data_IF_579673174784
#
_entry.id   IF_579673174784
#
_cell.length_a   1.000
_cell.length_b   1.000
_cell.length_c   1.000
_cell.angle_alpha   90.00
_cell.angle_beta   90.00
_cell.angle_gamma   90.00
#
_symmetry.space_group_name_H-M   'P 1'
#
loop_
_entity.id
_entity.type
_entity.pdbx_description
1 polymer ?
#
# COMPACT_ATOMS: atom_id res chain seq x y z
N UNK A 1 28.30 -3.68 13.52
CA UNK A 1 28.46 -2.94 11.62
C UNK A 1 27.58 -1.50 11.64
N UNK A 2 27.94 -1.01 11.59
CA UNK A 2 27.53 0.46 11.13
C UNK A 2 26.57 0.55 9.73
N UNK A 3 25.33 0.59 10.14
CA UNK A 3 24.27 1.08 8.98
C UNK A 3 24.67 2.06 8.50
N UNK A 4 24.55 1.74 6.93
CA UNK A 4 25.28 2.92 5.76
C UNK A 4 23.97 4.03 6.19
N UNK A 5 24.08 5.10 5.83
CA UNK A 5 23.08 6.33 5.74
C UNK A 5 21.50 6.01 5.01
N UNK A 6 22.14 5.36 3.69
CA UNK A 6 20.92 4.94 3.01
C UNK A 6 19.62 3.73 3.46
N UNK A 7 20.44 2.80 4.41
CA UNK A 7 19.77 1.54 5.08
C UNK A 7 19.42 2.38 6.37
N UNK A 8 19.90 2.75 7.11
CA UNK A 8 18.96 3.85 8.03
C UNK A 8 17.79 4.76 7.49
N UNK A 9 17.81 5.38 6.54
CA UNK A 9 16.66 5.82 5.59
C UNK A 9 15.41 5.29 5.45
N UNK A 10 16.09 4.26 4.78
CA UNK A 10 15.42 2.64 4.51
C UNK A 10 14.34 2.11 5.64
N UNK A 11 14.93 2.15 6.77
CA UNK A 11 14.81 1.79 8.00
C UNK A 11 13.37 2.43 8.40
N UNK A 12 13.49 4.26 8.26
CA UNK A 12 12.46 5.40 8.83
C UNK A 12 11.23 5.02 8.15
N UNK A 13 11.48 4.96 6.96
CA UNK A 13 10.17 4.97 5.61
C UNK A 13 9.59 3.93 6.23
N UNK A 14 10.28 2.57 6.02
CA UNK A 14 9.45 1.41 6.31
C UNK A 14 9.04 1.52 7.69
N UNK A 15 9.10 2.12 9.11
CA UNK A 15 8.02 2.33 10.25
C UNK A 15 7.39 3.22 10.21
N UNK A 16 7.47 4.25 9.22
CA UNK A 16 6.41 5.79 9.06
C UNK A 16 5.46 5.40 8.49
N UNK A 17 5.45 4.31 7.37
CA UNK A 17 4.24 3.74 6.70
C UNK A 17 4.38 2.18 6.93
N UNK A 18 4.49 1.86 8.06
CA UNK A 18 3.69 0.85 8.80
C UNK A 18 1.97 0.77 8.81
N UNK A 19 1.46 -0.30 8.38
CA UNK A 19 0.28 -0.26 8.49
C UNK A 19 -0.55 0.25 9.56
N UNK A 20 -0.06 0.00 10.63
CA UNK A 20 -0.79 0.15 12.20
C UNK A 20 -0.50 1.92 12.05
N UNK A 21 0.39 2.05 11.71
CA UNK A 21 0.68 3.96 11.56
C UNK A 21 -0.35 4.51 10.54
N UNK A 22 -0.25 4.02 9.55
CA UNK A 22 -1.43 4.29 8.30
C UNK A 22 -2.73 4.69 8.25
N UNK A 23 -3.19 3.69 9.36
CA UNK A 23 -5.13 3.53 9.32
C UNK A 23 -5.27 4.35 10.31
N UNK A 24 -4.69 5.22 10.76
CA UNK A 24 -5.26 6.28 11.83
C UNK A 24 -5.50 7.83 10.75
N UNK A 25 -4.30 8.25 10.04
CA UNK A 25 -5.24 9.27 9.03
C UNK A 25 -6.06 8.38 8.05
N UNK A 26 -5.75 7.33 7.31
CA UNK A 26 -6.70 7.33 6.19
C UNK A 26 -8.52 7.29 7.30
N UNK A 27 -8.24 6.67 8.57
CA UNK A 27 -9.77 6.46 9.17
C UNK A 27 -10.18 8.31 10.03
N UNK A 28 -9.01 9.05 10.22
CA UNK A 28 -9.34 10.50 10.42
C UNK A 28 -9.63 11.12 9.14
N UNK A 29 -9.13 10.98 7.87
CA UNK A 29 -9.91 11.89 6.58
C UNK A 29 -11.01 11.22 6.16
N UNK A 30 -11.03 9.88 5.89
CA UNK A 30 -12.58 9.35 5.86
C UNK A 30 -13.71 9.79 6.36
N UNK A 31 -13.40 9.67 7.85
CA UNK A 31 -14.47 10.43 8.92
C UNK A 31 -14.77 12.10 9.10
N UNK A 32 -13.70 12.79 8.97
CA UNK A 32 -13.79 13.66 9.18
C UNK A 32 -13.95 15.00 8.25
N UNK A 33 -12.99 14.27 6.87
CA UNK A 33 -13.25 15.16 5.76
C UNK A 33 -14.19 14.48 4.83
N UNK A 34 -15.15 15.64 4.89
CA UNK A 34 -16.89 15.36 4.28
C UNK A 34 -16.45 16.98 3.22
N UNK A 35 -16.35 17.03 1.96
CA UNK A 35 -16.37 17.54 1.00
C UNK A 35 -17.36 17.83 0.18
N UNK A 36 -18.56 16.49 0.49
CA UNK A 36 -19.83 16.45 -0.16
C UNK A 36 -20.58 16.51 0.44
N UNK A 37 -20.63 16.91 2.39
CA UNK A 37 -21.35 17.71 3.18
C UNK A 37 -22.53 16.50 3.64
N UNK A 38 -21.98 15.28 3.58
CA UNK A 38 -22.44 14.12 3.56
C UNK A 38 -22.30 14.09 5.61
N UNK A 39 -22.13 14.76 5.78
CA UNK A 39 -22.22 14.14 7.66
C UNK A 39 -23.14 13.87 8.64
N UNK A 40 -22.71 12.68 8.80
CA UNK A 40 -24.12 11.66 9.64
C UNK A 40 -24.11 11.55 10.89
N UNK A 41 -24.90 11.55 11.79
CA UNK A 41 -25.08 11.67 13.03
C UNK A 41 -24.06 10.98 13.54
N UNK A 42 -23.59 10.47 13.34
CA UNK A 42 -22.60 8.87 14.05
C UNK A 42 -20.96 8.81 13.39
N UNK A 43 -20.51 10.40 12.98
CA UNK A 43 -18.95 10.06 12.58
C UNK A 43 -18.43 9.45 13.68
N UNK A 44 -18.22 10.20 14.85
CA UNK A 44 -17.03 9.30 16.14
C UNK A 44 -17.45 8.17 16.34
N UNK A 45 -18.66 7.67 16.79
CA UNK A 45 -18.43 6.34 16.67
C UNK A 45 -17.83 4.88 15.60
N UNK A 46 -18.16 5.61 14.11
CA UNK A 46 -17.87 5.14 13.32
C UNK A 46 -16.67 5.27 13.07
N UNK A 47 -15.36 6.31 13.43
CA UNK A 47 -14.20 6.05 13.58
C UNK A 47 -13.93 5.49 14.31
N UNK A 48 -14.17 5.42 15.59
CA UNK A 48 -13.61 4.41 16.47
C UNK A 48 -13.69 2.95 16.28
N UNK A 49 -14.90 2.77 15.85
CA UNK A 49 -15.24 1.08 15.12
C UNK A 49 -13.95 0.82 14.26
N UNK A 50 -14.14 1.68 12.98
CA UNK A 50 -13.32 1.38 11.99
C UNK A 50 -11.42 1.20 12.97
N UNK A 51 -11.17 2.19 13.22
CA UNK A 51 -10.04 2.14 13.78
C UNK A 51 -9.82 1.28 15.23
N UNK A 52 -10.39 1.32 15.79
CA UNK A 52 -10.30 0.13 16.56
C UNK A 52 -10.35 -1.83 16.06
N UNK A 53 -11.11 -1.55 15.45
CA UNK A 53 -10.97 -2.88 15.09
C UNK A 53 -10.09 -3.26 13.72
N UNK A 54 -9.68 -2.27 12.71
CA UNK A 54 -8.82 -2.50 11.51
C UNK A 54 -7.25 -2.97 12.20
N UNK A 55 -6.95 -1.75 13.73
CA UNK A 55 -5.38 -1.25 13.44
C UNK A 55 -5.28 -1.43 15.25
N UNK A 56 -6.05 -0.47 15.82
CA UNK A 56 -6.15 -0.47 17.44
C UNK A 56 -5.95 -2.18 18.19
N UNK A 57 -6.85 -3.18 17.95
CA UNK A 57 -7.06 -3.74 18.48
C UNK A 57 -6.35 -5.17 17.84
N UNK A 58 -5.96 -5.38 16.30
CA UNK A 58 -4.87 -6.22 15.83
C UNK A 58 -3.53 -5.63 16.40
N UNK A 59 -3.41 -4.89 16.34
CA UNK A 59 -1.88 -4.33 16.65
C UNK A 59 -1.52 -4.43 18.19
N UNK A 60 -2.41 -4.20 19.13
CA UNK A 60 -2.06 -4.92 20.53
C UNK A 60 -1.98 -5.82 20.54
N UNK A 61 -2.58 -7.12 19.72
CA UNK A 61 -2.25 -8.40 19.83
C UNK A 61 -0.99 -8.61 19.25
N UNK A 62 -0.30 -8.08 17.70
CA UNK A 62 0.84 -8.62 17.53
C UNK A 62 1.85 -7.90 18.70
N UNK A 63 1.69 -6.71 19.28
CA UNK A 63 2.29 -6.46 20.48
C UNK A 63 2.47 -7.78 21.81
N UNK A 64 1.60 -8.12 22.04
CA UNK A 64 1.19 -9.13 23.13
C UNK A 64 2.38 -9.87 22.53
N UNK A 65 2.52 -10.56 21.34
CA UNK A 65 2.69 -11.50 20.80
C UNK A 65 3.84 -11.54 20.50
N UNK A 66 4.66 -10.54 20.47
CA UNK A 66 6.09 -10.16 20.61
C UNK A 66 6.72 -10.07 22.02
N UNK A 67 5.83 -9.46 22.83
CA UNK A 67 5.99 -9.81 23.92
C UNK A 67 6.40 -10.90 24.95
N UNK A 68 5.19 -11.75 24.31
CA UNK A 68 5.67 -12.84 24.60
C UNK A 68 6.33 -13.87 24.09
N UNK A 69 7.17 -13.50 23.30
CA UNK A 69 7.93 -14.15 22.49
C UNK A 69 7.86 -15.35 21.02
N UNK A 70 6.33 -14.79 20.58
CA UNK A 70 5.65 -15.75 20.11
C UNK A 70 5.83 -15.22 18.87
N UNK A 71 6.07 -14.28 18.75
CA UNK A 71 6.78 -13.58 16.82
C UNK A 71 8.10 -13.04 17.16
N UNK A 72 9.27 -12.75 16.25
CA UNK A 72 10.46 -12.58 16.69
C UNK A 72 10.80 -11.07 16.33
N UNK A 73 9.38 -10.35 15.42
CA UNK A 73 9.84 -9.24 15.17
C UNK A 73 8.38 -8.38 14.61
N UNK A 74 8.01 -6.95 15.56
CA UNK A 74 6.76 -6.39 15.12
C UNK A 74 6.51 -6.61 13.42
N UNK A 75 7.46 -5.84 12.83
CA UNK A 75 7.10 -6.43 11.22
C UNK A 75 6.37 -7.66 10.79
N UNK A 76 6.53 -8.45 11.64
CA UNK A 76 6.53 -10.20 11.07
C UNK A 76 6.88 -10.75 9.85
N UNK A 77 8.64 -10.56 9.53
CA UNK A 77 8.99 -10.95 8.35
C UNK A 77 9.30 -12.15 7.50
N UNK A 78 8.75 -12.95 8.74
CA UNK A 78 8.62 -14.39 8.75
C UNK A 78 7.49 -14.95 8.40
N UNK A 79 7.49 -15.87 7.46
CA UNK A 79 6.01 -16.15 6.72
C UNK A 79 5.28 -17.11 7.45
N UNK A 80 6.04 -17.73 8.82
CA UNK A 80 5.37 -18.69 9.48
C UNK A 80 4.68 -18.26 10.30
N UNK A 81 5.26 -17.17 11.14
CA UNK A 81 4.58 -16.23 12.26
C UNK A 81 3.72 -15.60 11.72
N UNK A 82 2.91 -15.40 10.75
CA UNK A 82 1.73 -14.43 10.03
C UNK A 82 0.76 -14.89 10.30
N UNK A 83 0.66 -16.09 10.54
CA UNK A 83 -0.96 -17.14 10.21
C UNK A 83 -1.70 -16.50 11.42
N UNK A 84 -1.41 -16.56 12.43
CA UNK A 84 -2.13 -16.24 14.10
C UNK A 84 -2.53 -14.60 13.61
N UNK A 85 -1.38 -13.76 13.69
CA UNK A 85 -1.92 -12.20 13.11
C UNK A 85 -2.90 -11.83 12.10
N UNK A 86 -2.86 -12.75 10.87
CA UNK A 86 -3.77 -12.68 10.08
C UNK A 86 -5.16 -13.38 10.19
N UNK A 87 -4.91 -14.43 11.17
CA UNK A 87 -6.64 -14.94 11.46
C UNK A 87 -7.28 -13.79 12.13
N UNK A 88 -6.48 -13.38 13.30
CA UNK A 88 -6.99 -12.16 14.30
C UNK A 88 -7.47 -11.01 13.82
N UNK A 89 -6.74 -10.21 12.95
CA UNK A 89 -7.20 -9.48 11.48
C UNK A 89 -8.47 -9.26 11.24
N UNK A 90 -8.21 -10.55 10.46
CA UNK A 90 -9.54 -10.64 10.15
C UNK A 90 -11.03 -10.97 10.65
N UNK A 91 -10.72 -11.41 12.04
CA UNK A 91 -11.40 -11.97 12.92
C UNK A 91 -12.09 -10.31 13.35
N UNK A 92 -10.79 -9.34 13.33
CA UNK A 92 -11.44 -7.83 14.20
C UNK A 92 -12.18 -7.12 13.02
N UNK A 93 -11.75 -7.71 11.57
CA UNK A 93 -12.39 -6.65 10.40
C UNK A 93 -13.75 -7.32 10.22
N UNK A 94 -13.94 -8.34 10.20
CA UNK A 94 -15.31 -8.95 10.12
C UNK A 94 -16.16 -8.58 11.14
N UNK A 95 -15.96 -8.56 12.52
CA UNK A 95 -16.42 -8.33 13.59
C UNK A 95 -17.14 -6.62 13.24
N UNK A 96 -15.60 -5.88 13.47
CA UNK A 96 -16.42 -4.18 13.07
C UNK A 96 -17.03 -3.45 11.72
N UNK A 97 -16.78 -4.94 10.78
CA UNK A 97 -17.87 -4.29 9.77
C UNK A 97 -19.52 -4.71 10.20
N UNK A 98 -19.61 -5.86 11.17
CA UNK A 98 -20.62 -6.21 11.34
C UNK A 98 -20.92 -4.78 12.50
N UNK A 99 -20.44 -4.11 13.16
CA UNK A 99 -20.75 -3.07 14.24
C UNK A 99 -21.00 -1.56 13.08
N UNK A 100 -20.51 -1.83 11.93
CA UNK A 100 -20.39 -0.46 11.40
C UNK A 100 -21.87 -0.34 10.70
N UNK A 101 -22.51 -2.07 10.25
CA UNK A 101 -23.54 -1.93 9.81
C UNK A 101 -24.54 -1.28 10.17
N UNK A 102 -24.41 -1.28 11.32
CA UNK A 102 -25.62 -0.40 12.77
C UNK A 102 -25.55 0.45 12.78
N UNK A 103 -24.22 1.79 12.43
CA UNK A 103 -23.96 2.64 12.45
C UNK A 103 -24.52 3.40 11.10
N UNK A 104 -25.30 4.42 10.86
CA UNK A 104 -25.58 5.76 10.19
C UNK A 104 -24.15 6.13 9.65
N UNK A 105 -23.37 5.40 8.75
CA UNK A 105 -22.12 5.99 8.33
C UNK A 105 -21.88 6.54 6.77
N UNK A 106 -20.93 7.32 6.33
CA UNK A 106 -21.03 7.17 5.17
C UNK A 106 -20.27 6.34 3.76
N UNK A 107 -21.15 6.54 2.97
CA UNK A 107 -20.90 5.49 1.79
C UNK A 107 -19.56 5.36 1.53
N UNK A 108 -18.46 6.42 1.53
CA UNK A 108 -17.24 6.52 1.19
C UNK A 108 -16.57 5.39 2.83
N UNK A 109 -16.96 5.76 3.60
CA UNK A 109 -16.89 4.78 4.91
C UNK A 109 -16.74 3.52 4.66
N UNK A 110 -18.03 3.12 4.49
CA UNK A 110 -18.34 1.63 4.13
C UNK A 110 -17.83 1.00 2.77
N UNK A 111 -17.47 1.75 2.03
CA UNK A 111 -16.62 1.67 1.00
C UNK A 111 -15.36 0.90 1.40
N UNK A 112 -14.54 2.17 1.76
CA UNK A 112 -13.50 1.72 2.70
C UNK A 112 -13.18 0.49 3.37
N UNK A 113 -14.37 0.45 4.25
CA UNK A 113 -13.98 -0.46 5.11
C UNK A 113 -13.92 -1.97 4.70
N UNK A 114 -15.41 -2.17 3.33
CA UNK A 114 -15.26 -3.13 2.33
C UNK A 114 -13.80 -3.75 1.61
N UNK A 115 -13.29 -2.58 1.61
CA UNK A 115 -11.69 -3.15 0.71
C UNK A 115 -10.68 -3.51 1.86
N UNK A 116 -11.04 -3.13 2.79
CA UNK A 116 -10.34 -4.00 4.36
C UNK A 116 -10.54 -5.21 4.16
N UNK A 117 -12.31 -5.93 4.37
CA UNK A 117 -12.83 -6.58 4.57
C UNK A 117 -12.56 -7.95 3.22
N UNK A 118 -12.72 -7.23 2.27
CA UNK A 118 -12.04 -8.07 1.15
C UNK A 118 -10.67 -8.52 0.28
N UNK A 119 -10.25 -7.11 0.65
CA UNK A 119 -8.43 -7.10 1.06
C UNK A 119 -7.38 -7.85 1.26
N UNK A 120 -7.88 -7.84 2.70
CA UNK A 120 -7.58 -8.54 4.24
C UNK A 120 -7.29 -10.37 3.97
N UNK A 121 -8.69 -10.88 3.42
CA UNK A 121 -8.74 -12.11 3.71
C UNK A 121 -7.65 -12.32 2.07
N UNK A 122 -7.78 -11.51 1.47
CA UNK A 122 -7.39 -12.36 0.12
C UNK A 122 -5.81 -11.70 0.08
N UNK A 123 -5.62 -11.31 0.65
CA UNK A 123 -3.54 -10.89 0.73
C UNK A 123 -3.52 -11.96 2.41
N UNK A 124 -4.58 -12.25 3.01
CA UNK A 124 -3.96 -13.26 3.70
C UNK A 124 -4.26 -14.71 3.17
N UNK A 125 -4.90 -15.24 2.09
CA UNK A 125 -4.89 -16.32 2.01
C UNK A 125 -3.80 -16.51 0.87
N UNK A 126 -3.62 -15.18 0.04
CA UNK A 126 -2.48 -15.63 -0.67
C UNK A 126 -1.07 -15.44 -0.03
N UNK A 127 -0.81 -15.71 1.29
CA UNK A 127 0.15 -15.50 2.38
C UNK A 127 0.31 -16.74 3.01
N UNK A 128 -0.71 -17.59 3.00
CA UNK A 128 -0.19 -19.01 3.46
C UNK A 128 0.15 -19.66 2.50
N UNK A 129 0.55 -19.19 1.23
CA UNK A 129 0.85 -19.76 0.00
C UNK A 129 2.34 -18.89 -0.44
N UNK A 130 2.72 -17.71 -0.37
CA UNK A 130 2.96 -17.14 -1.22
C UNK A 130 3.71 -15.81 -0.05
N UNK A 131 4.93 -15.61 0.18
CA UNK A 131 5.15 -14.03 0.60
C UNK A 131 4.89 -13.13 0.23
N UNK A 132 3.88 -12.18 0.57
CA UNK A 132 3.84 -11.11 0.18
C UNK A 132 3.90 -9.30 0.72
N UNK A 133 3.95 -8.76 0.34
CA UNK A 133 4.97 -7.41 0.77
C UNK A 133 3.18 -6.82 1.60
N UNK A 134 2.76 -6.65 2.68
CA UNK A 134 1.84 -6.14 3.04
C UNK A 134 2.04 -5.09 3.23
N UNK A 135 3.32 -4.04 3.89
CA UNK A 135 3.89 -2.87 3.17
C UNK A 135 3.31 -1.56 2.29
N UNK A 136 3.88 -2.69 0.97
CA UNK A 136 3.87 -2.29 -0.27
C UNK A 136 1.61 -2.46 -0.66
N UNK A 137 1.12 -3.29 0.03
CA UNK A 137 0.22 -3.53 -0.38
C UNK A 137 -0.62 -1.93 0.53
N UNK A 138 -0.84 -1.88 1.83
CA UNK A 138 -1.05 -0.87 2.51
C UNK A 138 -1.35 0.10 1.99
N UNK A 139 -0.03 0.61 1.79
CA UNK A 139 0.96 2.02 0.82
C UNK A 139 -0.38 2.37 -0.11
N UNK A 140 -0.25 1.35 -1.33
CA UNK A 140 -1.00 1.09 -2.32
C UNK A 140 -2.28 1.73 -1.92
N UNK A 141 -3.03 0.60 -0.77
CA UNK A 141 -4.52 0.94 -0.33
C UNK A 141 -4.88 2.62 0.02
N UNK A 142 -3.84 3.08 0.88
CA UNK A 142 -3.59 3.94 1.44
C UNK A 142 -3.93 5.37 0.58
N UNK A 143 -2.66 5.55 -0.79
CA UNK A 143 -2.81 6.22 -1.84
C UNK A 143 -4.25 6.23 -2.49
N UNK A 144 -4.65 4.85 -2.80
CA UNK A 144 -5.55 5.01 -3.51
C UNK A 144 -7.12 5.60 -2.62
N UNK A 145 -7.36 5.51 -1.36
CA UNK A 145 -8.28 5.63 -0.64
C UNK A 145 -8.23 7.00 -1.03
N UNK A 146 -6.81 7.83 -0.47
CA UNK A 146 -6.45 9.27 -0.36
C UNK A 146 -6.98 10.00 -1.72
N UNK A 147 -6.62 9.32 -2.71
CA UNK A 147 -7.18 9.85 -4.09
C UNK A 147 -8.44 10.35 -3.81
N UNK A 148 -9.36 9.24 -3.69
CA UNK A 148 -11.09 9.55 -3.06
C UNK A 148 -11.25 10.56 -2.53
N UNK A 149 -10.43 10.39 -1.01
CA UNK A 149 -10.77 11.53 -0.08
C UNK A 149 -10.13 13.14 -0.05
N UNK A 150 -9.19 13.27 -1.26
CA UNK A 150 -8.45 14.73 -1.49
C UNK A 150 -8.75 14.75 -3.07
N UNK A 151 -8.89 14.27 -4.12
CA UNK A 151 -8.62 14.61 -5.61
C UNK A 151 -7.73 14.44 -6.36
N UNK A 152 -7.24 15.45 -6.79
CA UNK A 152 -6.04 15.91 -7.23
C UNK A 152 -4.80 16.05 -6.28
N UNK A 153 -5.19 16.92 -5.47
CA UNK A 153 -4.30 17.35 -4.16
C UNK A 153 -3.46 15.54 -3.58
N UNK A 154 -3.99 14.30 -3.70
CA UNK A 154 -3.42 13.33 -3.37
C UNK A 154 -2.63 12.37 -4.22
N UNK A 155 -2.44 12.62 -5.30
CA UNK A 155 -1.69 12.50 -6.40
C UNK A 155 -0.67 12.09 -6.21
N UNK A 156 0.42 13.17 -5.07
CA UNK A 156 1.59 13.29 -4.86
C UNK A 156 1.53 11.69 -4.05
N UNK A 157 0.89 11.35 -3.27
CA UNK A 157 0.59 9.73 -2.48
C UNK A 157 1.01 8.77 -3.27
N UNK A 158 0.81 8.83 -4.49
CA UNK A 158 1.54 7.56 -5.29
C UNK A 158 2.28 7.13 -5.01
N UNK A 159 3.33 8.53 -4.91
CA UNK A 159 4.89 8.56 -5.08
C UNK A 159 5.39 7.80 -3.40
N UNK A 160 4.25 7.38 -2.53
CA UNK A 160 4.51 7.02 -1.21
C UNK A 160 4.55 5.34 -1.59
N UNK A 161 4.16 4.57 -2.49
CA UNK A 161 4.10 3.42 -3.62
C UNK A 161 5.86 3.04 -3.84
N UNK A 162 5.95 3.55 -4.55
CA UNK A 162 7.55 3.25 -4.70
C UNK A 162 8.61 3.56 -3.84
N UNK A 163 8.31 4.73 -2.85
CA UNK A 163 9.29 4.51 -1.78
C UNK A 163 8.97 4.52 -0.92
N UNK A 164 8.28 3.37 -0.52
CA UNK A 164 8.08 2.14 0.51
C UNK A 164 8.43 1.01 -0.01
N UNK A 165 8.22 0.65 -1.42
CA UNK A 165 8.40 -0.56 -1.76
C UNK A 165 9.87 -0.52 -1.73
N UNK A 166 10.73 0.61 -2.22
CA UNK A 166 12.06 0.30 -2.89
C UNK A 166 12.53 0.04 -0.86
N UNK A 167 12.21 0.66 -0.12
CA UNK A 167 12.43 0.29 1.42
C UNK A 167 12.40 -1.23 1.80
N UNK A 168 11.42 -1.80 1.24
CA UNK A 168 11.29 -3.16 2.00
C UNK A 168 12.06 -4.37 0.84
N UNK A 169 12.32 -4.00 -0.49
CA UNK A 169 13.48 -4.50 -1.14
C UNK A 169 14.83 -4.50 -0.77
N UNK A 170 15.18 -3.05 -0.12
CA UNK A 170 16.79 -2.56 0.18
C UNK A 170 17.10 -3.34 2.00
N UNK A 171 16.32 -3.28 2.66
CA UNK A 171 15.62 -3.98 3.54
C UNK A 171 15.66 -5.64 3.41
N UNK A 172 16.00 -5.90 2.48
CA UNK A 172 16.26 -7.44 2.20
C UNK A 172 14.94 -8.00 2.84
N UNK A 173 13.84 -7.68 3.09
CA UNK A 173 12.60 -7.66 3.36
C UNK A 173 11.42 -8.55 2.37
N UNK A 174 11.60 -7.87 1.35
CA UNK A 174 11.23 -8.61 0.36
C UNK A 174 11.55 -8.54 -1.09
N UNK A 175 11.44 -9.40 -1.77
CA UNK A 175 11.59 -9.37 -3.46
C UNK A 175 10.92 -8.18 -4.24
N UNK A 176 11.15 -7.63 -5.13
CA UNK A 176 10.02 -7.28 -6.57
C UNK A 176 9.55 -7.92 -6.68
N UNK A 177 8.99 -9.16 -6.98
CA UNK A 177 8.12 -9.75 -7.40
C UNK A 177 6.49 -10.11 -5.83
N UNK A 178 7.55 -10.03 -4.88
CA UNK A 178 6.28 -10.37 -3.07
C UNK A 178 5.88 -8.75 -3.37
N UNK A 179 6.26 -7.60 -3.51
CA UNK A 179 6.06 -5.98 -4.00
C UNK A 179 4.77 -6.18 -4.90
N UNK A 180 5.51 -6.26 -6.03
CA UNK A 180 4.31 -6.06 -7.22
C UNK A 180 3.16 -6.85 -6.64
N UNK A 181 3.16 -7.97 -6.59
CA UNK A 181 2.23 -9.13 -6.55
C UNK A 181 1.14 -8.31 -5.30
N UNK A 182 1.88 -7.52 -4.43
CA UNK A 182 0.62 -6.94 -3.11
C UNK A 182 0.15 -6.21 -3.31
N UNK A 183 1.33 -5.03 -4.57
CA UNK A 183 0.68 -3.99 -5.34
C UNK A 183 -0.93 -4.47 -5.91
N UNK A 184 -0.49 -5.21 -6.96
CA UNK A 184 -1.60 -5.96 -8.05
C UNK A 184 -2.90 -5.92 -7.62
N UNK A 185 -2.45 -6.96 -6.53
CA UNK A 185 -4.20 -7.77 -5.75
C UNK A 185 -4.65 -6.49 -4.79
N UNK A 186 -3.93 -5.35 -4.26
CA UNK A 186 -5.02 -4.59 -3.50
C UNK A 186 -5.59 -3.51 -4.30
N UNK A 187 -4.30 -3.14 -5.50
CA UNK A 187 -5.11 -2.35 -6.49
C UNK A 187 -6.45 -2.70 -7.26
N UNK A 188 -6.51 -4.08 -7.42
CA UNK A 188 -7.51 -4.76 -8.40
C UNK A 188 -8.72 -4.91 -6.91
N UNK A 189 -8.48 -5.41 -6.10
CA UNK A 189 -9.81 -5.23 -5.06
C UNK A 189 -10.14 -3.65 -4.77
N UNK A 190 -9.26 -3.11 -4.84
CA UNK A 190 -9.86 -1.48 -4.10
C UNK A 190 -10.91 -0.83 -4.99
N UNK A 191 -10.32 -0.93 -6.44
CA UNK A 191 -10.88 -0.43 -7.79
C UNK A 191 -11.97 -0.83 -7.93
N UNK A 192 -11.53 -2.77 -8.08
CA UNK A 192 -13.35 -3.36 -7.74
C UNK A 192 -14.10 -2.41 -7.32
N UNK A 193 -13.91 -2.67 -5.54
CA UNK A 193 -14.80 -2.53 -5.22
C UNK A 193 -15.34 -0.77 -4.59
N UNK A 194 -14.55 -0.04 -5.73
CA UNK A 194 -14.76 1.72 -5.72
C UNK A 194 -15.68 1.48 -6.92
N UNK A 195 -15.65 0.73 -7.77
CA UNK A 195 -16.37 0.83 -9.10
C UNK A 195 -17.79 0.48 -8.89
N UNK A 196 -17.71 -0.74 -8.05
CA UNK A 196 -18.90 -1.20 -7.86
C UNK A 196 -19.96 -0.72 -7.08
N UNK A 197 -19.48 0.62 -6.01
CA UNK A 197 -20.25 1.09 -5.03
C UNK A 197 -20.08 2.48 -5.27
N UNK A 198 -19.66 3.03 -7.38
CA UNK A 198 -20.61 4.13 -8.01
C UNK A 198 -19.35 4.90 -8.02
N UNK A 199 -18.17 5.24 -7.21
CA UNK A 199 -17.37 6.05 -6.85
C UNK A 199 -16.63 6.27 -8.26
N UNK A 200 -16.57 5.19 -9.21
CA UNK A 200 -15.60 5.35 -10.21
C UNK A 200 -16.47 6.29 -11.84
N UNK A 201 -17.83 5.93 -11.52
CA UNK A 201 -18.27 5.71 -12.72
C UNK A 201 -19.50 7.18 -12.78
N UNK A 202 -20.18 6.88 -11.60
CA UNK A 202 -20.79 8.26 -10.69
C UNK A 202 -20.93 9.83 -10.84
N UNK A 203 -19.48 10.14 -11.38
CA UNK A 203 -18.67 11.59 -11.44
C UNK A 203 -18.84 11.33 -10.34
N UNK A 204 -18.06 11.02 -9.55
CA UNK A 204 -17.51 11.57 -8.28
C UNK A 204 -16.64 11.94 -7.90
N UNK A 205 -17.01 13.50 -7.47
CA UNK A 205 -16.24 14.05 -7.39
C UNK A 205 -14.43 14.52 -7.57
N UNK A 206 -13.67 13.71 -6.42
CA UNK A 206 -12.07 13.31 -6.56
C UNK A 206 -12.15 12.51 -8.02
N UNK A 207 -12.85 11.97 -8.57
CA UNK A 207 -11.95 11.88 -9.92
C UNK A 207 -12.53 12.41 -10.95
N UNK A 208 -13.56 13.41 -10.77
CA UNK A 208 -13.44 14.39 -11.44
C UNK A 208 -12.35 15.82 -11.55
N UNK A 209 -12.03 15.91 -10.87
CA UNK A 209 -10.82 16.76 -10.44
C UNK A 209 -9.68 15.66 -10.80
N UNK A 210 -9.33 14.43 -10.34
CA UNK A 210 -8.50 13.93 -10.96
C UNK A 210 -8.17 13.82 -12.55
N UNK A 211 -9.23 13.91 -13.05
CA UNK A 211 -9.66 13.72 -14.60
C UNK A 211 -9.02 14.72 -15.58
N UNK A 212 -9.50 16.07 -14.70
CA UNK A 212 -8.92 17.26 -15.07
C UNK A 212 -7.68 17.98 -14.35
N UNK A 213 -7.63 17.43 -13.76
CA UNK A 213 -5.67 17.52 -13.41
C UNK A 213 -4.76 17.06 -14.67
N UNK A 214 -5.04 15.99 -15.07
CA UNK A 214 -4.62 15.06 -16.00
C UNK A 214 -4.98 15.55 -17.45
N UNK A 215 -6.33 16.15 -18.12
CA UNK A 215 -6.36 16.68 -18.71
C UNK A 215 -5.80 18.35 -19.25
N UNK A 216 -5.83 18.84 -18.30
CA UNK A 216 -5.57 20.18 -18.29
C UNK A 216 -4.05 20.46 -17.96
N UNK A 217 -3.02 19.49 -17.66
CA UNK A 217 -2.01 19.53 -17.38
C UNK A 217 -1.23 20.15 -18.92
N UNK A 218 0.14 20.40 -19.02
CA UNK A 218 0.35 21.29 -20.41
C UNK A 218 1.08 19.75 -20.97
N UNK A 219 1.35 19.73 -22.02
CA UNK A 219 1.88 18.64 -23.22
C UNK A 219 2.55 17.87 -23.12
N UNK A 220 3.67 18.37 -22.11
CA UNK A 220 5.32 18.06 -22.03
C UNK A 220 4.73 16.97 -20.36
N UNK A 221 3.69 17.41 -19.43
CA UNK A 221 3.21 15.98 -18.61
C UNK A 221 2.16 15.31 -19.20
N UNK A 222 1.69 15.30 -20.38
CA UNK A 222 0.88 14.04 -20.81
C UNK A 222 1.78 13.00 -21.34
N UNK A 223 1.44 11.40 -20.63
CA UNK A 223 1.87 10.56 -20.96
C UNK A 223 1.82 10.16 -22.09
N UNK A 224 2.43 10.17 -23.33
CA UNK A 224 2.19 9.64 -24.44
C UNK A 224 1.63 8.19 -24.50
N UNK A 225 0.93 8.18 -23.65
CA UNK A 225 0.57 6.50 -23.86
C UNK A 225 -1.04 6.48 -24.92
N UNK A 226 -0.71 5.50 -25.72
CA UNK A 226 -2.29 5.76 -26.69
C UNK A 226 -3.37 5.22 -26.20
N UNK A 227 -3.70 5.15 -24.89
CA UNK A 227 -4.80 4.94 -24.34
C UNK A 227 -5.64 5.96 -23.68
N UNK A 228 -5.58 7.06 -23.29
CA UNK A 228 -5.81 8.00 -22.44
C UNK A 228 -6.84 8.57 -23.44
N UNK A 229 -8.38 8.59 -22.31
CA UNK A 229 -9.82 9.13 -22.62
C UNK A 229 -10.70 7.65 -22.77
N UNK A 230 -10.32 6.51 -22.08
CA UNK A 230 -11.38 5.34 -21.89
C UNK A 230 -11.54 5.41 -19.96
N UNK A 231 -11.19 6.27 -19.35
CA UNK A 231 -11.73 7.03 -17.85
C UNK A 231 -11.59 5.35 -17.09
N UNK A 232 -10.21 4.73 -17.72
CA UNK A 232 -10.07 3.26 -16.60
C UNK A 232 -9.03 3.17 -15.70
N UNK A 233 -9.33 2.79 -14.83
CA UNK A 233 -8.39 2.62 -13.49
C UNK A 233 -7.22 1.86 -13.52
N UNK A 234 -6.83 1.52 -14.81
CA UNK A 234 -5.63 0.29 -15.22
C UNK A 234 -4.40 1.34 -15.14
N UNK A 235 -4.69 3.03 -15.56
CA UNK A 235 -3.83 3.52 -15.87
C UNK A 235 -2.82 4.07 -14.37
N UNK A 236 -3.46 4.20 -13.41
CA UNK A 236 -2.69 3.73 -12.10
C UNK A 236 -1.82 2.14 -12.01
N UNK A 237 -2.46 1.36 -12.42
CA UNK A 237 -1.74 0.00 -12.38
C UNK A 237 -0.50 0.25 -13.73
N UNK A 238 -0.90 0.88 -14.44
CA UNK A 238 0.00 0.95 -15.65
C UNK A 238 0.99 1.61 -14.96
N UNK A 239 1.04 3.09 -14.32
CA UNK A 239 1.72 3.88 -13.84
C UNK A 239 3.40 3.14 -12.79
N UNK A 240 2.01 2.53 -12.17
CA UNK A 240 3.19 1.82 -11.18
C UNK A 240 3.68 0.74 -11.81
N UNK A 241 3.27 -0.15 -12.68
CA UNK A 241 4.23 -1.12 -13.63
C UNK A 241 5.03 -0.49 -14.44
N UNK A 242 5.02 0.62 -15.16
CA UNK A 242 6.07 1.41 -15.78
C UNK A 242 7.22 1.78 -14.42
N UNK A 243 6.95 2.33 -13.52
CA UNK A 243 8.02 2.88 -12.64
C UNK A 243 8.51 1.91 -12.20
N UNK A 244 8.07 0.74 -11.94
CA UNK A 244 8.38 -0.75 -11.27
C UNK A 244 9.24 -1.45 -12.51
N UNK A 245 8.77 -1.33 -14.21
CA UNK A 245 9.61 -1.76 -14.90
C UNK A 245 10.90 -0.94 -15.35
N UNK A 246 10.56 0.51 -15.49
CA UNK A 246 11.91 1.57 -15.34
C UNK A 246 13.28 0.89 -14.00
N UNK A 247 12.36 0.85 -12.80
CA UNK A 247 13.16 0.17 -11.95
C UNK A 247 14.05 -0.73 -11.87
N UNK A 248 13.08 -2.00 -12.00
CA UNK A 248 13.57 -3.54 -11.85
C UNK A 248 14.78 -3.02 -13.08
N UNK A 249 14.72 -2.94 -14.35
CA UNK A 249 15.64 -2.36 -15.18
C UNK A 249 17.45 -1.89 -14.97
N UNK A 250 17.05 -0.89 -13.83
CA UNK A 250 18.22 -0.02 -13.21
C UNK A 250 18.78 -0.83 -12.40
N UNK A 251 18.02 -1.63 -11.24
CA UNK A 251 18.56 -2.42 -10.49
C UNK A 251 18.99 -3.83 -11.27
N UNK A 252 18.69 -4.17 -11.95
CA UNK A 252 19.63 -5.37 -12.62
C UNK A 252 21.04 -5.19 -13.75
N UNK A 253 20.53 -3.79 -14.09
CA UNK A 253 22.00 -3.14 -14.87
C UNK A 253 22.93 -2.60 -13.18
N UNK A 254 22.44 -2.36 -12.41
CA UNK A 254 23.47 -1.90 -11.21
C UNK A 254 23.85 -3.22 -10.90
N UNK A 255 23.60 -4.70 -10.71
CA UNK A 255 23.62 -5.73 -9.82
C UNK A 255 25.10 -6.78 -11.10
N UNK A 256 24.56 -6.28 -12.50
CA UNK A 256 25.44 -6.95 -13.91
C UNK A 256 27.07 -5.82 -13.78
N UNK A 257 26.24 -4.62 -13.68
CA UNK A 257 28.04 -3.65 -12.98
C UNK A 257 28.57 -4.19 -12.44
N UNK A 258 28.09 -4.44 -11.30
CA UNK A 258 28.85 -5.32 -9.63
C UNK A 258 29.72 -6.36 -10.19
N UNK A 259 28.66 -7.50 -10.37
CA UNK A 259 29.33 -8.49 -10.96
C UNK A 259 30.36 -8.64 -12.10
N UNK A 260 30.26 -7.35 -13.02
CA UNK A 260 31.56 -6.85 -13.59
C UNK A 260 33.25 -6.56 -13.46
N UNK A 261 32.30 -5.54 -12.25
CA UNK A 261 33.61 -5.29 -11.61
C UNK A 261 34.49 -6.37 -10.81
N UNK A 262 33.48 -6.91 -10.03
CA UNK A 262 34.18 -8.50 -9.50
C UNK A 262 34.43 -9.25 -9.99
N UNK A 263 34.79 -9.54 -11.36
CA UNK A 263 34.86 -10.23 -12.20
C UNK A 263 36.95 -9.30 -12.51
N UNK A 264 36.50 -8.55 -13.02
CA UNK A 264 37.82 -7.62 -13.48
C UNK A 264 38.78 -7.38 -12.55
N UNK A 265 38.21 -7.23 -11.38
CA UNK A 265 39.02 -7.12 -10.22
C UNK A 265 39.75 -8.31 -9.76
N UNK A 266 38.90 -9.45 -10.44
CA UNK A 266 39.84 -10.80 -9.47
C UNK A 266 40.61 -11.38 -11.04
N UNK A 267 40.38 -10.88 -11.90
CA UNK A 267 41.10 -11.20 -13.28
C UNK A 267 42.95 -10.06 -13.11
N UNK A 268 42.39 -8.97 -12.81
CA UNK A 268 44.04 -8.15 -12.32
C UNK A 268 44.35 -8.58 -11.31
N UNK A 269 44.05 -9.15 -10.42
CA UNK A 269 44.66 -9.90 -9.05
C UNK A 269 45.26 -11.09 -9.16
N UNK A 270 44.77 -12.37 -10.59
CA UNK A 270 45.45 -13.16 -11.40
C UNK A 270 46.67 -12.82 -11.94
N UNK A 271 46.34 -11.52 -12.65
CA UNK A 271 47.49 -11.31 -13.82
C UNK A 271 48.74 -10.68 -13.01
N UNK A 272 48.67 -10.26 -11.72
CA UNK A 272 49.71 -9.15 -10.60
C UNK A 272 50.19 -10.27 -9.94
N UNK A 273 49.28 -11.42 -9.62
CA UNK A 273 50.20 -12.93 -8.82
C UNK A 273 50.77 -13.49 -9.47
N UNK A 274 51.42 -13.06 -11.31
CA UNK A 274 52.27 -14.48 -11.96
C UNK A 274 53.33 -13.15 -12.20
#
# INVERSE_FOLDING_TARGET
MQLTGITKFARIVSFLFDGSVLALPIFVAVCFYDPAGSIQAQILPAFFVSYFFIAAIPYSFILLLYKTGRISDLQIPKRKERLLPLLIINICVISGFLVLLFLKSSALLKTVYLIYLLGLPVISIITVFYKISFHSSYITMFSLIYLMVFGKWAIATLLLIPLVSWSRVKLRRHTTGQVLLGIAVISAVSLTIFTINGFLWTGYWAVREVKEFFSNTSFYLRPSLPFYGSGNPLIVIMIITLFFSLFYRKQNLFSENLAWLDIEINNNLEEQAV
#
